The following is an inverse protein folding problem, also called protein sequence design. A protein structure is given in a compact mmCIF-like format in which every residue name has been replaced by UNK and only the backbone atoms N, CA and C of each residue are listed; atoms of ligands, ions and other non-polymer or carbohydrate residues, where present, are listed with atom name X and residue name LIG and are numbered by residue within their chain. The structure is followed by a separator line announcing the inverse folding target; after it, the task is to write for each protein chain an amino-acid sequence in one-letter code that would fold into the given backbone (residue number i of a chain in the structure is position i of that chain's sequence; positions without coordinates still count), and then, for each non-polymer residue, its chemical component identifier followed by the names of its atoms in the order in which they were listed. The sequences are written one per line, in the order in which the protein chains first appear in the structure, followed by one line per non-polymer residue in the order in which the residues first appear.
data_IF_255807200376
#
_entry.id   IF_255807200376
#
_cell.length_a   1.000
_cell.length_b   1.000
_cell.length_c   1.000
_cell.angle_alpha   90.00
_cell.angle_beta   90.00
_cell.angle_gamma   90.00
#
_symmetry.space_group_name_H-M   'P 1'
#
loop_
_entity.id
_entity.type
_entity.pdbx_description
1 polymer ?
#
# COMPACT_ATOMS: atom_id res chain seq x y z
N UNK A 1 -11.07 -0.23 -9.67
CA UNK A 1 -10.66 0.93 -8.27
C UNK A 1 -10.30 2.35 -8.79
N UNK A 2 -10.11 3.48 -8.70
CA UNK A 2 -9.41 4.66 -9.14
C UNK A 2 -8.32 4.52 -8.45
N UNK A 3 -7.33 5.57 -8.88
CA UNK A 3 -6.37 5.44 -7.69
C UNK A 3 -6.24 6.13 -6.15
N UNK A 4 -7.65 6.81 -6.34
CA UNK A 4 -7.69 7.40 -5.17
C UNK A 4 -8.48 6.42 -3.74
N UNK A 5 -9.26 5.65 -4.65
CA UNK A 5 -9.93 4.28 -3.99
C UNK A 5 -8.43 3.71 -3.62
N UNK A 6 -7.66 3.64 -4.46
CA UNK A 6 -6.16 2.12 -3.84
C UNK A 6 -5.74 3.04 -2.95
N UNK A 7 -5.34 4.48 -2.91
CA UNK A 7 -4.76 5.40 -2.07
C UNK A 7 -5.34 5.08 -0.35
N UNK A 8 -6.84 4.88 -0.36
CA UNK A 8 -7.78 4.79 0.52
C UNK A 8 -7.68 3.46 1.05
N UNK A 9 -7.51 2.33 0.25
CA UNK A 9 -7.31 0.75 0.12
C UNK A 9 -6.33 0.63 1.27
N UNK A 10 -5.15 1.72 0.66
CA UNK A 10 -3.32 1.04 1.08
C UNK A 10 -3.68 1.60 3.04
N UNK A 11 -3.95 2.80 2.92
CA UNK A 11 -4.25 3.42 4.38
C UNK A 11 -4.93 2.90 5.20
N UNK A 12 -6.12 2.20 4.61
CA UNK A 12 -7.10 1.31 5.69
C UNK A 12 -5.50 0.49 6.14
N UNK A 13 -5.39 -0.28 4.95
CA UNK A 13 -4.02 -1.65 5.28
C UNK A 13 -3.50 -1.09 6.17
N UNK A 14 -2.28 -0.38 6.22
CA UNK A 14 -1.64 0.17 7.24
C UNK A 14 -2.13 0.66 8.72
N UNK A 15 -3.65 1.45 8.34
CA UNK A 15 -4.27 1.70 9.96
C UNK A 15 -4.29 0.00 10.75
N UNK A 16 -4.65 -0.75 10.04
CA UNK A 16 -4.64 -2.24 10.68
C UNK A 16 -3.40 -2.86 10.81
N UNK A 17 -2.80 -2.50 10.57
CA UNK A 17 -1.19 -2.97 11.06
C UNK A 17 -0.91 -2.35 12.35
N UNK A 18 -0.78 -0.75 11.79
CA UNK A 18 -0.36 0.18 12.74
C UNK A 18 -1.10 1.52 13.06
N UNK A 19 -2.05 1.12 14.33
CA UNK A 19 -3.06 2.00 14.50
C UNK A 19 -2.60 3.44 14.82
N UNK A 20 -1.35 3.87 15.12
CA UNK A 20 -0.98 4.92 15.76
C UNK A 20 -0.65 5.77 14.59
N UNK A 21 -0.04 5.10 13.01
CA UNK A 21 -0.10 5.69 12.46
C UNK A 21 -0.69 7.35 11.74
N UNK A 22 0.64 8.05 11.50
CA UNK A 22 -0.11 9.42 11.28
C UNK A 22 -0.23 9.75 9.32
N UNK A 23 -1.24 9.76 9.61
CA UNK A 23 -1.72 9.89 7.67
C UNK A 23 -1.79 11.91 7.66
N UNK A 24 -1.97 12.18 8.68
CA UNK A 24 -2.06 13.55 8.17
C UNK A 24 -1.25 14.26 7.50
N UNK A 25 -0.03 14.43 7.59
CA UNK A 25 1.40 14.39 7.66
C UNK A 25 1.98 13.50 6.57
N UNK A 26 1.52 12.79 5.79
CA UNK A 26 1.82 11.79 5.04
C UNK A 26 2.42 12.32 3.59
N UNK A 27 2.81 12.52 2.70
CA UNK A 27 3.52 13.04 1.82
C UNK A 27 3.35 11.31 1.05
N UNK A 28 2.74 11.63 0.02
CA UNK A 28 2.23 10.24 -1.04
C UNK A 28 3.47 10.22 -1.74
N UNK A 29 4.09 11.21 -2.05
CA UNK A 29 5.06 11.05 -2.91
C UNK A 29 6.79 10.27 -2.56
N UNK A 30 6.59 10.40 -1.41
CA UNK A 30 8.03 9.66 -0.37
C UNK A 30 7.77 8.80 -0.17
N UNK A 31 8.77 7.83 0.65
CA UNK A 31 8.14 6.34 1.35
C UNK A 31 7.91 5.93 2.01
N UNK A 32 6.61 5.37 2.34
CA UNK A 32 6.22 4.94 3.31
C UNK A 32 6.80 4.52 4.54
N UNK A 33 7.50 3.94 4.48
CA UNK A 33 8.95 3.01 5.16
C UNK A 33 9.32 4.17 6.24
N UNK A 34 9.85 5.22 5.37
CA UNK A 34 10.25 6.76 5.88
C UNK A 34 9.63 7.38 7.08
N UNK A 35 8.72 7.83 6.28
CA UNK A 35 7.57 8.05 6.85
C UNK A 35 6.55 7.38 8.21
N UNK A 36 6.53 6.41 8.01
CA UNK A 36 5.59 5.87 9.01
C UNK A 36 6.00 4.20 9.77
N UNK A 37 7.68 4.34 9.73
CA UNK A 37 8.54 3.58 10.25
C UNK A 37 8.22 2.51 10.04
N UNK A 38 7.79 1.95 8.89
CA UNK A 38 7.79 0.42 8.56
C UNK A 38 8.75 -0.57 8.07
N UNK A 39 8.34 -2.06 8.41
CA UNK A 39 9.97 -2.23 8.28
C UNK A 39 9.33 -3.40 7.27
N UNK A 40 10.44 -4.32 7.03
CA UNK A 40 9.83 -5.53 5.60
C UNK A 40 9.11 -5.80 6.32
N UNK A 41 8.75 -6.53 7.39
CA UNK A 41 7.62 -7.25 7.90
C UNK A 41 6.29 -6.60 7.73
N UNK A 42 6.11 -5.49 7.81
CA UNK A 42 5.03 -4.48 7.71
C UNK A 42 4.82 -4.79 6.51
N UNK A 43 5.45 -4.15 4.72
CA UNK A 43 5.43 -4.73 3.63
C UNK A 43 4.69 -5.71 3.60
N UNK A 44 5.30 -7.16 3.91
CA UNK A 44 4.99 -8.00 3.89
C UNK A 44 3.17 -8.42 3.72
N UNK A 45 3.15 -7.53 5.33
CA UNK A 45 1.61 -7.58 5.93
C UNK A 45 0.66 -6.90 4.88
N UNK A 46 0.98 -5.78 4.20
CA UNK A 46 0.95 -4.89 3.39
C UNK A 46 0.29 -6.01 1.83
N UNK A 47 1.03 -6.42 1.46
CA UNK A 47 1.09 -7.17 0.78
C UNK A 47 0.07 -8.45 0.32
N UNK A 48 0.31 -9.11 1.76
CA UNK A 48 -0.75 -10.30 2.33
C UNK A 48 -2.08 -9.73 2.10
N UNK A 49 -2.54 -8.79 3.01
CA UNK A 49 -3.53 -8.00 2.99
C UNK A 49 -4.12 -7.82 1.88
N UNK A 50 -3.53 -7.13 0.73
CA UNK A 50 -4.25 -7.29 -0.81
C UNK A 50 -4.58 -8.07 -1.04
N UNK A 51 -3.72 -9.39 -1.14
CA UNK A 51 -3.76 -10.67 -1.67
C UNK A 51 -4.82 -11.83 -0.95
N UNK A 52 -5.57 -11.47 0.16
CA UNK A 52 -6.73 -11.72 0.88
C UNK A 52 -8.06 -10.95 0.14
N UNK A 53 -7.96 -9.54 0.73
CA UNK A 53 -9.36 -9.07 -0.08
C UNK A 53 -9.08 -8.79 -1.51
N UNK A 54 -8.69 -8.88 -2.28
CA UNK A 54 -9.01 -8.53 -3.69
C UNK A 54 -8.07 -9.97 -4.43
N UNK A 55 -7.51 -10.88 -3.70
CA UNK A 55 -6.59 -11.90 -4.86
C UNK A 55 -5.51 -11.58 -5.37
N UNK A 56 -4.78 -10.50 -4.77
CA UNK A 56 -3.78 -10.22 -5.72
C UNK A 56 -2.55 -11.24 -5.53
N UNK A 57 -1.87 -11.10 -6.61
CA UNK A 57 -0.46 -12.05 -6.46
C UNK A 57 0.22 -10.45 -6.64
N UNK A 58 1.31 -10.24 -5.65
CA UNK A 58 2.34 -9.51 -6.27
C UNK A 58 3.72 -10.17 -5.97
N UNK A 59 4.14 -10.18 -6.86
CA UNK A 59 5.74 -11.05 -6.80
C UNK A 59 6.61 -9.94 -6.08
N UNK A 60 7.68 -10.85 -5.37
CA UNK A 60 8.77 -10.04 -4.77
C UNK A 60 9.71 -9.15 -5.51
N UNK A 61 9.82 -9.39 -6.88
CA UNK A 61 10.66 -8.16 -7.54
C UNK A 61 9.92 -7.09 -8.06
N UNK A 62 8.66 -7.30 -7.29
CA UNK A 62 7.72 -5.75 -7.25
C UNK A 62 7.87 -5.49 -6.14
N UNK A 63 7.84 -5.52 -5.30
CA UNK A 63 7.63 -5.04 -3.91
C UNK A 63 8.34 -3.45 -3.81
N UNK A 64 9.22 -2.79 -4.68
CA UNK A 64 9.80 -1.76 -4.37
C UNK A 64 8.67 -0.94 -5.12
N UNK A 65 7.91 -1.10 -6.01
CA UNK A 65 6.57 -0.45 -6.70
C UNK A 65 5.95 -0.11 -5.76
N UNK A 66 5.60 -0.37 -4.35
CA UNK A 66 4.98 -0.50 -3.23
C UNK A 66 5.35 0.71 -2.02
N UNK A 67 6.50 1.09 -2.91
CA UNK A 67 7.51 2.71 -1.87
C UNK A 67 6.40 3.27 -1.33
N UNK A 68 6.02 4.46 -2.30
CA UNK A 68 5.17 5.36 -1.91
C UNK A 68 3.81 4.81 -2.14
N UNK A 69 2.87 6.12 -1.38
CA UNK A 69 1.64 5.55 -1.49
C UNK A 69 1.01 6.40 -3.38
N UNK A 70 1.75 7.19 -3.72
CA UNK A 70 1.61 7.36 -5.20
C UNK A 70 2.14 6.07 -6.14
N UNK A 71 3.32 5.54 -5.77
CA UNK A 71 3.92 3.86 -6.58
C UNK A 71 2.80 3.26 -6.44
N UNK A 72 1.76 2.97 -5.18
CA UNK A 72 1.13 2.28 -5.36
C UNK A 72 0.09 2.16 -6.08
N UNK A 73 -0.21 3.25 -5.86
CA UNK A 73 -1.42 3.47 -6.87
C UNK A 73 -1.72 3.30 -8.04
N UNK A 74 -0.66 3.77 -8.74
CA UNK A 74 0.35 3.49 -9.94
C UNK A 74 0.43 2.41 -10.62
N UNK A 75 0.85 1.62 -9.57
CA UNK A 75 1.46 -0.27 -9.74
C UNK A 75 0.32 -0.91 -9.34
N UNK A 76 -0.81 -0.63 -8.60
CA UNK A 76 -2.41 -1.61 -8.18
C UNK A 76 -3.44 -0.91 -9.37
N UNK A 77 -3.07 0.31 -9.90
CA UNK A 77 -4.37 0.56 -10.79
C UNK A 77 -5.05 -0.13 -11.73
N UNK A 78 -3.76 -0.89 -12.32
CA UNK A 78 -4.12 -1.90 -13.67
C UNK A 78 -4.54 -2.98 -13.24
N UNK A 79 -4.45 -3.54 -12.18
CA UNK A 79 -4.52 -4.79 -11.56
C UNK A 79 -6.16 -4.97 -10.78
N UNK A 80 -6.03 -3.71 -10.30
CA UNK A 80 -7.64 -3.61 -9.74
C UNK A 80 -8.64 -2.84 -10.58
N UNK A 81 -8.39 -2.70 -12.01
CA UNK A 81 -9.33 -1.86 -12.96
C UNK A 81 -10.39 -2.41 -12.79
N UNK A 82 -10.84 -3.64 -13.24
CA UNK A 82 -11.83 -4.75 -12.94
C UNK A 82 -12.62 -4.53 -11.88
N UNK A 83 -12.67 -3.96 -10.79
CA UNK A 83 -12.84 -4.36 -9.20
C UNK A 83 -13.80 -3.33 -9.12
#
# INVERSE_FOLDING_TARGET
MTSEEIKDLILEIIEDIDDEADFESLNPDEPLRDQLDLDSMDFLDIVMELRKRHQLQIPEEDYPNLASLNSCAIYLEPLLKDI
#
